data_IF_155743634106
#
_entry.id   IF_155743634106
#
_cell.length_a   1.000
_cell.length_b   1.000
_cell.length_c   1.000
_cell.angle_alpha   90.00
_cell.angle_beta   90.00
_cell.angle_gamma   90.00
#
_symmetry.space_group_name_H-M   'P 1'
#
loop_
_entity.id
_entity.type
_entity.pdbx_description
1 polymer ?
#
# COMPACT_ATOMS: atom_id res chain seq x y z
N UNK A 1 28.26 -1.17 -0.06
CA UNK A 1 28.43 -2.97 0.07
C UNK A 1 28.32 -3.37 1.19
N UNK A 2 29.02 -3.40 2.70
CA UNK A 2 29.53 -4.00 3.68
C UNK A 2 27.81 -3.84 4.23
N UNK A 3 27.40 -2.47 4.61
CA UNK A 3 25.92 -2.15 5.04
C UNK A 3 24.96 -3.59 4.47
N UNK A 4 24.81 -4.14 3.17
CA UNK A 4 24.14 -4.51 2.32
C UNK A 4 24.25 -6.17 2.55
N UNK A 5 25.10 -6.78 2.79
CA UNK A 5 26.03 -7.51 3.29
C UNK A 5 25.22 -7.82 4.56
N UNK A 6 25.48 -7.43 5.90
CA UNK A 6 24.92 -7.32 7.23
C UNK A 6 23.18 -7.37 7.05
N UNK A 7 22.66 -6.83 5.78
CA UNK A 7 21.50 -6.89 5.93
C UNK A 7 20.58 -7.92 5.07
N UNK A 8 21.59 -8.56 4.30
CA UNK A 8 20.76 -9.80 3.41
C UNK A 8 20.83 -10.63 4.32
N UNK A 9 19.43 -11.53 3.90
CA UNK A 9 18.98 -12.74 4.39
C UNK A 9 18.91 -13.80 3.13
N UNK A 10 19.12 -14.88 3.10
CA UNK A 10 18.68 -16.30 2.38
C UNK A 10 16.93 -16.36 2.38
N UNK A 11 16.78 -16.46 1.22
CA UNK A 11 15.46 -17.24 0.89
C UNK A 11 15.39 -18.47 1.01
N UNK A 12 14.78 -19.28 1.78
CA UNK A 12 14.92 -20.62 1.55
C UNK A 12 13.91 -20.95 0.00
N UNK A 13 14.12 -22.06 -0.32
CA UNK A 13 13.23 -22.92 -1.53
C UNK A 13 13.42 -24.23 -0.79
N UNK A 14 14.33 -25.10 -1.26
CA UNK A 14 14.39 -27.09 -1.24
C UNK A 14 15.15 -26.98 0.14
N UNK A 15 15.57 -26.14 0.67
CA UNK A 15 16.58 -26.38 1.94
C UNK A 15 18.31 -26.36 2.03
N UNK A 16 18.34 -27.29 0.84
CA UNK A 16 19.55 -28.46 0.47
C UNK A 16 20.73 -27.44 0.17
N UNK A 17 20.76 -25.95 0.02
CA UNK A 17 21.98 -25.17 0.22
C UNK A 17 21.91 -24.99 1.21
N UNK A 18 21.11 -24.42 2.15
CA UNK A 18 21.25 -23.38 3.23
C UNK A 18 21.26 -23.95 4.55
N UNK A 19 22.69 -23.90 5.46
CA UNK A 19 23.25 -24.52 6.74
C UNK A 19 22.13 -23.95 8.02
N UNK A 20 21.25 -24.64 8.96
CA UNK A 20 20.29 -24.35 9.92
C UNK A 20 21.12 -23.49 10.77
N UNK A 21 22.36 -23.56 11.05
CA UNK A 21 23.06 -23.07 12.47
C UNK A 21 24.11 -22.00 11.24
N UNK A 22 24.76 -21.72 10.68
CA UNK A 22 25.74 -20.71 9.64
C UNK A 22 25.22 -19.70 9.00
N UNK A 23 24.10 -20.22 8.75
CA UNK A 23 23.63 -19.34 7.01
C UNK A 23 22.35 -18.21 7.49
N UNK A 24 22.19 -16.71 7.57
CA UNK A 24 21.26 -15.96 7.56
C UNK A 24 20.23 -16.15 6.85
N UNK A 25 18.94 -16.85 7.34
CA UNK A 25 17.76 -17.03 6.98
C UNK A 25 16.18 -16.94 7.66
N UNK A 26 16.50 -16.66 9.35
CA UNK A 26 15.30 -16.04 9.75
C UNK A 26 15.54 -14.53 9.97
N UNK A 27 14.28 -13.70 9.49
CA UNK A 27 14.05 -12.54 9.61
C UNK A 27 13.85 -11.90 10.93
N UNK A 28 13.90 -12.74 12.05
CA UNK A 28 14.26 -12.18 13.38
C UNK A 28 15.28 -13.35 13.89
N UNK A 29 15.53 -13.06 15.05
CA UNK A 29 16.46 -11.54 15.59
C UNK A 29 17.06 -11.06 14.87
N UNK A 30 17.59 -9.66 15.33
CA UNK A 30 18.32 -9.01 14.30
C UNK A 30 19.32 -8.85 14.30
N UNK A 31 19.57 -10.13 14.48
CA UNK A 31 21.54 -10.91 13.52
C UNK A 31 21.11 -11.65 12.83
N UNK A 32 19.88 -11.83 12.30
CA UNK A 32 19.32 -12.91 11.25
C UNK A 32 19.82 -13.79 11.03
N UNK A 33 20.43 -14.52 12.67
CA UNK A 33 21.20 -16.02 12.70
C UNK A 33 20.07 -16.51 14.08
N UNK A 34 20.26 -17.84 13.98
CA UNK A 34 19.68 -18.90 14.89
C UNK A 34 20.34 -18.26 16.40
N UNK A 35 19.63 -18.18 17.43
CA UNK A 35 20.52 -17.67 18.75
C UNK A 35 20.29 -19.20 19.89
N UNK A 36 18.74 -20.22 18.96
CA UNK A 36 18.88 -21.46 20.07
C UNK A 36 20.28 -22.60 19.80
N UNK A 37 20.77 -22.81 20.94
CA UNK A 37 22.12 -23.64 20.92
C UNK A 37 21.64 -24.84 20.63
N UNK A 38 23.02 -25.28 19.12
CA UNK A 38 22.84 -26.37 18.21
C UNK A 38 22.64 -27.97 19.17
N UNK A 39 21.63 -28.00 19.66
CA UNK A 39 21.72 -29.49 20.58
C UNK A 39 20.62 -30.55 20.60
N UNK A 40 19.78 -30.49 19.37
CA UNK A 40 19.57 -31.77 18.70
C UNK A 40 19.69 -32.29 17.49
N UNK A 41 20.41 -31.25 16.16
CA UNK A 41 20.77 -31.40 14.85
C UNK A 41 22.31 -31.25 14.75
N UNK A 42 23.21 -31.86 14.04
CA UNK A 42 24.16 -31.27 13.65
C UNK A 42 24.94 -29.66 13.36
N UNK A 43 25.73 -29.07 13.57
CA UNK A 43 26.73 -28.03 13.51
C UNK A 43 26.36 -27.63 11.35
N UNK A 44 26.23 -28.80 10.83
CA UNK A 44 26.29 -28.66 9.32
C UNK A 44 25.47 -29.09 8.18
N UNK A 45 23.83 -28.90 9.82
CA UNK A 45 22.61 -29.66 8.98
C UNK A 45 22.08 -28.52 8.33
N UNK A 46 21.87 -28.92 7.32
CA UNK A 46 20.88 -28.29 5.99
C UNK A 46 19.09 -27.82 6.43
N UNK A 47 18.27 -26.88 6.14
CA UNK A 47 17.20 -26.72 6.23
C UNK A 47 16.11 -27.91 5.65
N UNK A 48 16.72 -28.67 4.60
CA UNK A 48 15.91 -29.28 3.86
C UNK A 48 15.54 -30.65 4.63
N UNK A 49 16.06 -30.69 6.35
CA UNK A 49 16.03 -31.76 6.76
C UNK A 49 14.16 -31.11 7.44
N UNK A 50 14.24 -30.07 7.69
CA UNK A 50 12.63 -29.18 8.75
C UNK A 50 11.67 -29.07 7.30
N UNK A 51 12.05 -29.31 5.94
CA UNK A 51 11.18 -29.12 5.39
C UNK A 51 10.27 -30.33 4.86
N UNK A 52 9.36 -30.48 4.78
CA UNK A 52 8.15 -31.82 4.42
C UNK A 52 8.27 -31.61 2.99
N UNK A 53 8.54 -33.01 2.24
CA UNK A 53 8.54 -32.41 0.92
C UNK A 53 7.48 -32.93 -0.40
N UNK A 54 6.67 -33.39 0.52
CA UNK A 54 5.42 -33.82 -0.26
C UNK A 54 4.83 -32.39 0.07
N UNK A 55 4.46 -31.79 1.58
CA UNK A 55 3.34 -31.05 1.39
C UNK A 55 4.09 -29.75 1.53
N UNK A 56 5.34 -29.90 1.32
CA UNK A 56 6.13 -28.45 1.11
C UNK A 56 5.57 -27.33 2.23
N UNK A 57 5.96 -28.20 3.24
CA UNK A 57 5.59 -27.36 4.49
C UNK A 57 6.31 -27.33 5.70
N UNK A 58 6.73 -26.61 7.08
CA UNK A 58 7.64 -26.95 7.85
C UNK A 58 7.12 -28.30 8.63
N UNK A 59 8.16 -29.11 9.14
CA UNK A 59 7.55 -29.92 10.38
C UNK A 59 7.57 -29.50 11.40
N UNK A 60 6.26 -28.82 11.88
CA UNK A 60 6.08 -27.70 12.81
C UNK A 60 6.74 -28.41 14.16
N UNK A 61 6.33 -30.02 14.35
CA UNK A 61 7.34 -30.54 15.52
C UNK A 61 8.53 -30.42 16.00
N UNK A 62 9.19 -30.78 14.76
CA UNK A 62 10.63 -30.62 14.86
C UNK A 62 11.14 -29.15 14.40
N UNK A 63 10.53 -27.82 13.97
CA UNK A 63 10.92 -26.83 14.15
C UNK A 63 10.65 -25.89 15.29
N UNK A 64 9.66 -26.80 16.46
CA UNK A 64 8.83 -26.17 17.42
C UNK A 64 10.08 -27.08 18.86
N UNK A 65 10.52 -27.98 18.31
CA UNK A 65 11.26 -29.10 19.19
C UNK A 65 13.04 -28.31 19.40
N UNK A 66 12.99 -27.65 18.11
CA UNK A 66 14.59 -27.77 17.90
C UNK A 66 14.83 -25.94 18.38
N UNK A 67 13.65 -24.71 17.60
CA UNK A 67 13.67 -23.40 18.19
C UNK A 67 12.98 -23.04 19.18
N UNK A 68 13.50 -22.07 19.96
CA UNK A 68 12.57 -21.05 21.00
C UNK A 68 11.41 -20.43 20.23
N UNK A 69 10.29 -20.24 20.88
CA UNK A 69 9.00 -19.60 20.89
C UNK A 69 9.54 -18.53 19.29
N UNK A 70 10.38 -17.63 19.64
CA UNK A 70 10.27 -16.16 19.09
C UNK A 70 10.97 -16.68 17.74
N UNK A 71 11.46 -17.94 17.88
CA UNK A 71 12.22 -18.04 16.49
C UNK A 71 11.94 -19.41 15.48
N UNK A 72 10.67 -19.86 16.63
CA UNK A 72 9.92 -20.41 15.90
C UNK A 72 8.35 -19.72 14.70
N UNK A 73 7.91 -18.35 15.55
CA UNK A 73 7.11 -17.60 15.00
C UNK A 73 8.50 -17.03 13.71
N UNK A 74 8.44 -17.65 12.50
CA UNK A 74 8.78 -16.98 11.86
C UNK A 74 7.83 -16.35 10.43
N UNK A 75 7.24 -15.56 11.04
CA UNK A 75 6.19 -15.19 9.86
C UNK A 75 5.50 -13.95 10.36
N UNK A 76 6.51 -12.64 9.32
CA UNK A 76 5.88 -11.15 9.32
C UNK A 76 6.41 -10.56 8.63
N UNK A 77 6.47 -10.11 7.73
CA UNK A 77 7.07 -8.87 6.76
C UNK A 77 8.80 -8.66 6.85
N UNK A 78 9.13 -9.71 5.59
CA UNK A 78 10.60 -9.26 5.06
C UNK A 78 10.48 -7.86 4.30
N UNK A 79 9.87 -7.07 4.17
CA UNK A 79 10.32 -5.90 3.34
C UNK A 79 11.52 -4.79 3.84
N UNK A 80 12.27 -4.76 2.81
CA UNK A 80 13.40 -4.10 2.71
C UNK A 80 13.17 -2.51 1.61
N UNK A 81 13.13 -1.52 2.91
CA UNK A 81 12.70 -0.32 2.26
C UNK A 81 13.97 0.82 2.71
N UNK A 82 14.10 1.65 2.32
CA UNK A 82 15.09 2.53 2.68
C UNK A 82 14.31 3.43 4.36
N UNK A 83 13.14 3.25 4.89
CA UNK A 83 12.30 2.93 5.90
C UNK A 83 13.03 2.11 7.16
N UNK A 84 13.25 1.10 6.21
CA UNK A 84 13.70 0.00 7.52
C UNK A 84 15.46 -0.17 7.52
N UNK A 85 16.31 0.33 6.46
CA UNK A 85 17.59 0.18 6.15
C UNK A 85 17.50 1.91 6.77
N UNK A 86 17.37 2.82 6.96
CA UNK A 86 17.31 3.96 7.99
C UNK A 86 17.11 3.63 9.34
N UNK A 87 16.04 2.73 9.58
CA UNK A 87 16.35 2.19 11.26
C UNK A 87 16.55 1.72 11.60
N UNK A 88 17.11 0.40 10.59
CA UNK A 88 18.40 -0.42 11.51
C UNK A 88 19.66 0.39 11.17
N UNK A 89 20.41 1.11 10.76
CA UNK A 89 21.36 2.25 10.64
C UNK A 89 21.09 3.00 11.48
N UNK A 90 19.55 3.48 12.07
CA UNK A 90 19.66 4.64 13.96
C UNK A 90 19.33 3.75 14.88
N UNK A 91 19.38 2.21 14.66
CA UNK A 91 19.15 1.08 15.91
C UNK A 91 20.71 0.65 16.29
N UNK A 92 21.61 0.54 14.86
CA UNK A 92 22.87 0.18 15.39
C UNK A 92 23.47 1.58 15.72
N UNK A 93 23.27 2.84 15.66
CA UNK A 93 23.87 3.91 16.08
C UNK A 93 23.21 4.33 17.65
N UNK A 94 22.36 3.81 18.08
CA UNK A 94 21.83 3.94 19.51
C UNK A 94 21.16 4.81 19.32
N UNK A 95 19.63 4.45 20.20
CA UNK A 95 19.00 5.34 19.90
C UNK A 95 18.79 6.34 20.52
N UNK A 96 18.61 7.75 20.37
CA UNK A 96 17.76 8.83 20.43
C UNK A 96 16.51 8.59 20.27
N UNK A 97 15.67 9.02 21.43
CA UNK A 97 14.28 8.57 21.00
C UNK A 97 13.74 9.83 21.08
N UNK A 98 12.93 10.36 18.94
CA UNK A 98 12.32 11.04 18.83
C UNK A 98 11.04 11.39 19.67
N UNK A 99 10.28 12.17 20.67
CA UNK A 99 9.32 12.37 21.41
C UNK A 99 8.34 13.03 20.34
N UNK A 100 7.65 12.16 19.75
CA UNK A 100 6.64 12.62 19.15
C UNK A 100 5.16 13.54 20.39
N UNK A 101 5.14 14.82 19.87
CA UNK A 101 4.39 15.45 20.84
C UNK A 101 3.05 14.51 21.25
N UNK A 102 2.55 14.03 22.90
CA UNK A 102 1.18 13.38 22.98
C UNK A 102 0.41 14.46 23.09
N UNK A 103 -1.05 14.01 22.82
CA UNK A 103 -2.38 14.05 22.72
C UNK A 103 -2.46 15.03 23.69
N UNK A 104 -2.99 16.31 23.59
CA UNK A 104 -3.95 17.09 24.57
C UNK A 104 -4.54 17.91 23.72
N UNK A 105 -5.78 17.64 23.73
CA UNK A 105 -7.51 18.18 22.81
C UNK A 105 -6.99 18.37 21.75
N UNK A 106 -6.82 17.62 20.46
CA UNK A 106 -6.56 18.35 19.11
C UNK A 106 -7.57 19.28 18.91
N UNK A 107 -6.45 20.40 19.09
CA UNK A 107 -7.50 22.14 18.71
C UNK A 107 -7.57 21.92 17.19
N UNK A 108 -8.88 22.09 17.47
CA UNK A 108 -9.82 22.10 16.03
C UNK A 108 -9.12 23.54 15.02
N UNK A 109 -7.84 23.73 14.75
CA UNK A 109 -7.22 24.22 13.65
C UNK A 109 -6.24 23.01 13.23
N UNK A 110 -6.04 22.17 13.99
CA UNK A 110 -5.21 20.93 13.06
C UNK A 110 -6.10 20.17 12.74
N UNK A 111 -7.42 20.15 12.53
CA UNK A 111 -8.52 19.48 11.70
C UNK A 111 -8.80 20.27 10.71
N UNK A 112 -8.81 21.76 10.75
CA UNK A 112 -9.26 22.61 9.61
C UNK A 112 -7.94 22.77 8.87
N UNK A 113 -6.51 22.71 9.01
CA UNK A 113 -5.44 21.99 7.91
C UNK A 113 -5.75 21.18 6.97
N UNK A 114 -5.94 19.66 7.83
CA UNK A 114 -6.33 18.63 6.79
C UNK A 114 -7.30 18.31 6.22
N UNK A 115 -8.27 19.31 6.70
CA UNK A 115 -9.65 19.49 5.79
C UNK A 115 -9.83 20.08 5.01
N UNK A 116 -8.24 21.16 4.23
CA UNK A 116 -8.51 21.85 3.60
C UNK A 116 -8.71 21.00 2.06
N UNK A 117 -9.19 21.66 1.25
CA UNK A 117 -9.47 21.39 -0.12
C UNK A 117 -8.27 21.87 -1.18
N UNK A 118 -7.27 21.68 -0.77
CA UNK A 118 -5.61 22.23 -1.54
C UNK A 118 -4.86 20.87 -1.91
N UNK A 119 -4.09 20.77 -2.48
CA UNK A 119 -3.03 20.22 -3.03
C UNK A 119 -2.00 20.03 -1.62
N UNK A 120 -1.30 18.64 -1.49
CA UNK A 120 -0.66 18.08 -0.64
C UNK A 120 -0.03 19.16 -0.41
N UNK A 121 0.94 19.72 -1.33
CA UNK A 121 2.01 20.70 -0.60
C UNK A 121 1.90 21.95 0.02
N UNK A 122 0.93 22.32 -0.46
CA UNK A 122 0.01 23.23 0.43
C UNK A 122 -0.09 22.81 2.05
N UNK A 123 -0.94 21.69 1.93
CA UNK A 123 -1.02 21.46 3.22
C UNK A 123 0.33 21.34 4.34
N UNK A 124 1.50 20.78 3.51
CA UNK A 124 2.83 20.78 4.16
C UNK A 124 2.84 21.60 4.46
N UNK A 125 3.06 22.80 3.64
CA UNK A 125 3.61 24.24 3.30
C UNK A 125 2.82 24.64 4.80
N UNK A 126 1.66 25.02 5.39
CA UNK A 126 1.20 25.64 6.34
C UNK A 126 1.50 24.71 7.69
N UNK A 127 1.03 23.28 7.24
CA UNK A 127 2.36 22.70 8.47
C UNK A 127 3.27 22.63 9.16
N UNK A 128 4.48 23.28 8.04
CA UNK A 128 5.58 24.16 8.51
C UNK A 128 5.38 24.96 8.90
N UNK A 129 4.80 26.12 8.83
CA UNK A 129 4.50 27.61 9.55
C UNK A 129 4.36 27.38 10.94
N UNK A 130 3.01 26.51 10.67
CA UNK A 130 2.74 26.30 12.38
C UNK A 130 3.59 25.25 13.33
N UNK A 131 4.64 24.97 12.49
CA UNK A 131 5.71 23.73 13.35
C UNK A 131 7.28 24.86 13.59
N UNK A 132 6.97 26.21 13.00
CA UNK A 132 7.74 27.62 12.78
C UNK A 132 9.08 27.21 12.11
N UNK A 133 9.28 25.86 10.81
CA UNK A 133 10.39 25.34 11.10
C UNK A 133 10.66 25.15 8.84
N UNK A 134 10.22 26.60 8.77
CA UNK A 134 10.43 26.95 7.63
C UNK A 134 12.13 28.17 7.65
N UNK A 135 12.88 27.51 6.18
CA UNK A 135 13.59 28.30 6.08
C UNK A 135 13.94 30.11 6.37
N UNK A 136 13.56 30.57 7.39
CA UNK A 136 13.24 32.14 7.70
C UNK A 136 14.51 32.58 7.95
N UNK A 137 15.16 33.06 7.47
CA UNK A 137 16.15 34.67 8.33
C UNK A 137 16.18 34.45 9.35
N UNK A 138 15.16 34.72 10.20
CA UNK A 138 14.84 34.55 11.38
C UNK A 138 15.64 32.44 12.43
N UNK A 139 15.24 31.95 11.71
CA UNK A 139 15.26 30.37 12.03
C UNK A 139 17.05 30.33 11.65
N UNK A 140 17.77 30.78 10.42
CA UNK A 140 18.83 30.33 9.98
C UNK A 140 19.91 31.32 11.19
N UNK A 141 19.28 31.97 11.23
CA UNK A 141 20.06 32.89 12.27
C UNK A 141 19.92 32.35 13.67
N UNK A 142 19.27 32.03 14.00
CA UNK A 142 18.88 31.26 15.54
C UNK A 142 19.80 29.82 15.66
N UNK A 143 20.33 29.42 14.26
CA UNK A 143 21.11 28.26 14.00
C UNK A 143 22.77 28.57 13.16
N UNK A 144 22.63 30.14 13.23
CA UNK A 144 23.91 30.32 13.34
C UNK A 144 24.52 30.40 11.66
N UNK A 145 23.71 30.39 11.02
CA UNK A 145 23.56 29.99 9.16
C UNK A 145 24.08 31.26 8.73
N UNK A 146 23.68 32.54 9.03
CA UNK A 146 23.43 33.54 8.45
C UNK A 146 23.72 35.16 9.30
N UNK A 147 24.09 36.20 9.08
CA UNK A 147 24.35 36.76 9.83
C UNK A 147 23.44 38.25 10.51
N UNK A 148 22.34 38.01 9.70
CA UNK A 148 21.65 38.99 9.77
C UNK A 148 20.17 37.89 9.85
N UNK A 149 19.14 38.56 10.61
CA UNK A 149 17.74 37.55 10.36
C UNK A 149 16.81 39.14 10.00
N UNK A 150 17.09 40.23 9.23
CA UNK A 150 16.45 40.64 8.38
C UNK A 150 15.48 40.22 7.27
N UNK A 151 14.29 40.34 7.25
CA UNK A 151 13.52 40.26 5.50
C UNK A 151 14.28 40.87 4.26
N UNK A 152 15.34 39.93 3.33
CA UNK A 152 15.50 40.65 2.19
C UNK A 152 14.11 41.06 1.18
N UNK A 153 13.30 41.16 1.19
CA UNK A 153 13.20 41.99 0.44
C UNK A 153 12.05 43.59 1.17
N UNK A 154 11.59 43.63 2.56
CA UNK A 154 10.84 44.87 3.14
C UNK A 154 12.47 45.72 3.47
N UNK A 155 13.53 44.66 4.16
CA UNK A 155 14.75 45.01 4.91
C UNK A 155 14.51 45.73 6.07
N UNK A 156 13.06 45.88 6.35
CA UNK A 156 13.02 46.59 7.67
C UNK A 156 12.93 45.59 9.06
N UNK A 157 12.21 44.80 9.22
CA UNK A 157 11.98 43.52 10.13
C UNK A 157 12.19 42.67 10.23
N UNK A 158 12.46 41.76 10.85
CA UNK A 158 12.66 40.59 11.33
C UNK A 158 11.62 39.04 10.19
N UNK A 159 12.66 38.55 9.46
CA UNK A 159 12.05 37.26 9.17
C UNK A 159 11.73 36.38 9.50
N UNK A 160 10.32 36.51 9.64
CA UNK A 160 9.72 35.55 10.60
C UNK A 160 8.45 34.72 9.46
N UNK A 161 8.10 33.88 9.51
CA UNK A 161 6.71 32.94 8.78
C UNK A 161 5.59 34.02 8.27
N UNK A 162 5.07 34.56 9.89
CA UNK A 162 3.96 35.58 9.71
C UNK A 162 4.91 36.98 9.04
N UNK A 163 5.51 37.38 9.05
CA UNK A 163 5.96 38.78 8.75
C UNK A 163 6.04 38.45 7.27
N UNK A 164 6.74 37.55 6.29
CA UNK A 164 6.86 37.14 5.07
C UNK A 164 5.72 36.94 4.35
N UNK A 165 4.96 36.25 5.47
CA UNK A 165 2.78 35.48 4.87
C UNK A 165 2.00 36.86 5.03
N UNK A 166 1.91 37.51 5.66
CA UNK A 166 1.14 38.47 5.90
C UNK A 166 1.31 40.02 6.71
N UNK A 167 1.88 39.99 7.82
CA UNK A 167 2.75 40.84 7.91
C UNK A 167 2.93 42.48 7.15
N UNK A 168 3.73 42.08 6.46
CA UNK A 168 4.89 42.72 5.52
C UNK A 168 4.21 43.49 4.45
N UNK A 169 4.42 44.96 3.84
CA UNK A 169 3.97 45.33 2.68
C UNK A 169 3.80 44.83 1.65
N UNK A 170 4.75 44.17 1.47
CA UNK A 170 4.95 43.34 0.19
C UNK A 170 4.47 42.09 0.55
N UNK A 171 3.49 41.58 1.39
CA UNK A 171 2.51 40.89 1.15
C UNK A 171 0.96 41.52 1.49
N UNK A 172 0.88 42.07 1.78
CA UNK A 172 -0.11 43.22 2.18
C UNK A 172 -0.88 43.36 0.55
N UNK A 173 0.41 44.05 -0.30
CA UNK A 173 0.09 44.59 -1.43
C UNK A 173 -1.12 43.24 -2.21
N UNK A 174 -0.39 42.10 -1.94
CA UNK A 174 -1.32 40.88 -2.62
C UNK A 174 -2.99 40.96 -1.63
N UNK A 175 -2.83 40.63 -0.85
CA UNK A 175 -3.94 40.99 0.31
C UNK A 175 -4.65 42.01 -0.31
N UNK A 176 -4.39 42.93 -0.51
CA UNK A 176 -4.92 44.19 -1.00
C UNK A 176 -5.82 43.93 -2.34
N UNK A 177 -5.40 43.06 -3.20
CA UNK A 177 -5.95 42.51 -4.39
C UNK A 177 -7.68 42.74 -4.32
N UNK A 178 -8.04 43.56 -5.84
CA UNK A 178 -9.69 43.47 -5.74
C UNK A 178 -10.43 42.53 -6.00
N UNK A 179 -9.34 41.17 -6.03
CA UNK A 179 -10.65 39.90 -6.13
C UNK A 179 -10.39 38.83 -5.42
N UNK A 180 -10.07 39.44 -3.87
CA UNK A 180 -9.81 38.96 -2.77
C UNK A 180 -11.47 38.90 -1.84
N UNK A 181 -11.91 37.96 -1.95
CA UNK A 181 -13.08 37.79 -0.74
C UNK A 181 -13.09 37.86 0.85
N UNK A 182 -11.92 38.80 1.25
CA UNK A 182 -11.88 39.34 1.98
C UNK A 182 -10.91 40.04 2.80
N UNK A 183 -11.11 41.06 3.40
CA UNK A 183 -10.71 42.11 3.90
C UNK A 183 -9.15 41.25 4.88
N UNK A 184 -8.10 42.19 4.49
CA UNK A 184 -6.94 41.80 5.87
C UNK A 184 -8.01 42.92 7.50
N UNK A 185 -7.62 42.41 7.92
CA UNK A 185 -8.17 43.16 9.18
C UNK A 185 -6.64 43.79 10.44
N UNK A 186 -5.79 43.11 10.35
CA UNK A 186 -5.02 42.97 11.26
C UNK A 186 -3.47 43.04 10.88
N UNK A 187 -2.37 43.70 11.08
CA UNK A 187 -0.89 43.73 11.09
C UNK A 187 -0.26 43.09 12.43
N UNK A 188 -0.53 42.90 13.35
CA UNK A 188 0.59 42.33 14.31
C UNK A 188 -0.09 41.14 14.46
N UNK A 189 0.85 40.16 14.47
CA UNK A 189 1.02 38.80 14.81
C UNK A 189 2.00 38.84 15.40
N UNK A 190 1.78 37.53 16.84
CA UNK A 190 2.88 36.83 17.66
C UNK A 190 3.82 35.95 16.66
N UNK A 191 3.05 35.04 16.53
CA UNK A 191 3.42 34.02 15.52
C UNK A 191 2.13 33.76 14.59
N UNK A 192 2.81 32.80 13.47
CA UNK A 192 1.98 32.32 12.56
C UNK A 192 0.67 31.19 13.38
N UNK A 193 1.26 30.42 14.17
CA UNK A 193 -0.34 29.65 15.24
C UNK A 193 -1.84 30.53 15.42
N UNK A 194 -1.27 31.96 15.82
CA UNK A 194 -2.22 32.38 16.02
C UNK A 194 -3.11 33.67 15.15
N UNK A 195 -2.24 33.76 14.10
CA UNK A 195 -2.61 33.65 12.91
C UNK A 195 -4.02 32.75 12.16
N UNK A 196 -2.79 31.35 12.45
CA UNK A 196 -3.84 30.54 11.69
C UNK A 196 -4.97 30.39 12.54
N UNK A 197 -5.52 30.25 13.84
CA UNK A 197 -6.33 30.06 15.04
C UNK A 197 -7.57 31.46 14.25
N UNK A 198 -7.30 32.49 14.18
CA UNK A 198 -8.37 33.11 13.69
C UNK A 198 -8.55 33.08 12.83
N UNK A 199 -7.65 32.90 11.59
CA UNK A 199 -8.19 32.15 10.38
C UNK A 199 -9.29 31.29 9.88
N UNK A 200 -8.63 29.95 10.89
CA UNK A 200 -9.99 29.30 10.99
C UNK A 200 -11.26 29.76 11.43
N UNK A 201 -11.36 30.20 12.10
CA UNK A 201 -12.73 30.98 13.03
C UNK A 201 -13.38 31.67 12.64
N UNK A 202 -12.77 32.45 11.70
CA UNK A 202 -13.32 33.90 10.66
C UNK A 202 -13.49 33.71 9.44
N UNK A 203 -12.75 32.71 8.39
CA UNK A 203 -12.94 32.12 7.20
C UNK A 203 -13.87 30.96 6.84
N UNK A 204 -14.96 31.37 5.83
CA UNK A 204 -15.78 30.03 5.39
C UNK A 204 -14.70 29.10 4.76
N UNK A 205 -14.74 27.96 4.70
CA UNK A 205 -14.08 26.41 3.92
C UNK A 205 -13.40 27.28 2.90
N UNK A 206 -13.97 27.98 1.76
CA UNK A 206 -13.34 28.52 0.36
C UNK A 206 -12.39 29.48 0.44
N UNK A 207 -12.91 30.45 1.16
CA UNK A 207 -11.92 31.60 2.09
C UNK A 207 -10.91 30.85 2.29
N UNK A 208 -10.40 29.94 3.19
CA UNK A 208 -9.53 29.29 3.77
C UNK A 208 -8.42 28.89 2.90
N UNK A 209 -9.29 27.71 1.96
CA UNK A 209 -8.47 26.79 1.16
C UNK A 209 -7.90 28.43 0.15
N UNK A 210 -8.33 29.21 0.00
CA UNK A 210 -8.01 30.26 -1.04
C UNK A 210 -6.61 30.88 -0.71
N UNK A 211 -7.11 31.28 1.07
CA UNK A 211 -5.91 32.06 1.71
C UNK A 211 -4.69 30.76 2.02
N UNK A 212 -4.99 30.08 2.28
CA UNK A 212 -4.06 28.69 2.61
C UNK A 212 -2.71 28.35 1.04
N UNK A 213 -3.75 29.08 0.00
CA UNK A 213 -2.76 28.56 -1.61
C UNK A 213 -2.44 30.34 -1.69
N UNK A 214 -3.01 31.31 -1.30
CA UNK A 214 -2.30 32.31 -1.33
C UNK A 214 -0.94 32.25 -0.35
N UNK A 215 -1.17 31.95 0.80
CA UNK A 215 0.15 31.75 1.92
C UNK A 215 1.33 31.36 1.00
N UNK A 216 1.14 29.95 0.52
CA UNK A 216 1.84 29.28 -0.47
C UNK A 216 2.87 30.11 -1.52
N UNK A 217 1.82 30.76 -2.34
CA UNK A 217 2.38 31.60 -3.45
C UNK A 217 3.01 32.76 -2.76
N UNK A 218 3.00 33.84 -1.74
CA UNK A 218 3.48 34.28 -1.32
C UNK A 218 5.63 33.75 -0.70
N UNK A 219 5.06 32.97 -0.06
CA UNK A 219 6.57 32.41 0.08
C UNK A 219 7.03 32.06 -1.55
N UNK A 220 6.58 31.43 -2.08
CA UNK A 220 7.12 31.05 -3.42
C UNK A 220 7.79 32.83 -4.21
N UNK A 221 6.67 33.43 -4.21
CA UNK A 221 7.28 34.78 -4.35
C UNK A 221 8.32 35.38 -3.98
N UNK A 222 8.57 35.04 -2.67
CA UNK A 222 9.98 35.82 -1.77
C UNK A 222 11.01 34.29 -2.52
N UNK A 223 10.57 33.43 -2.49
CA UNK A 223 11.80 32.36 -2.85
C UNK A 223 12.36 32.50 -4.12
N UNK A 224 11.52 33.21 -5.55
CA UNK A 224 11.72 33.78 -6.66
C UNK A 224 12.74 35.12 -6.52
N UNK A 225 12.36 35.50 -5.81
CA UNK A 225 13.01 36.95 -5.23
C UNK A 225 14.67 36.79 -4.71
N UNK A 226 14.33 35.75 -3.83
CA UNK A 226 16.52 35.08 -3.18
C UNK A 226 17.06 34.68 -4.25
N UNK A 227 16.33 34.00 -4.93
CA UNK A 227 17.51 32.44 -5.11
C UNK A 227 17.02 32.72 -7.03
N UNK A 228 16.50 33.43 -7.83
CA UNK A 228 16.40 33.75 -8.86
C UNK A 228 16.21 35.17 -9.63
N UNK A 229 16.21 36.19 -8.56
CA UNK A 229 15.90 37.46 -8.79
C UNK A 229 15.19 38.30 -9.36
N UNK A 230 13.75 37.62 -9.03
CA UNK A 230 12.41 37.70 -9.78
C UNK A 230 11.70 38.02 -8.56
N UNK A 231 11.09 39.23 -8.84
CA UNK A 231 9.84 39.52 -8.34
C UNK A 231 8.73 40.06 -9.28
N UNK A 232 7.45 39.08 -8.50
CA UNK A 232 5.85 38.90 -9.48
C UNK A 232 5.37 40.29 -8.81
N UNK A 233 4.45 40.64 -9.76
CA UNK A 233 3.83 41.72 -9.65
C UNK A 233 2.61 40.91 -8.52
N UNK A 234 1.64 41.67 -7.86
CA UNK A 234 0.56 41.33 -6.43
C UNK A 234 -0.26 40.21 -7.60
N UNK A 235 -1.18 40.77 -8.26
CA UNK A 235 -2.18 40.21 -9.31
C UNK A 235 -1.65 39.26 -10.00
N UNK A 236 -0.17 39.11 -10.74
CA UNK A 236 -0.09 37.73 -10.59
C UNK A 236 -0.29 36.28 -9.64
N UNK A 237 0.45 36.95 -8.27
CA UNK A 237 0.53 36.13 -7.81
C UNK A 237 -1.30 35.34 -7.21
N UNK A 238 -2.28 36.55 -6.93
CA UNK A 238 -3.45 35.98 -6.73
C UNK A 238 -3.84 35.41 -7.83
N UNK A 239 -3.48 35.30 -9.25
CA UNK A 239 -4.16 34.68 -10.76
C UNK A 239 -3.61 33.54 -10.53
N UNK A 240 -2.32 33.03 -9.90
CA UNK A 240 -1.64 31.33 -9.71
C UNK A 240 -2.42 30.63 -8.66
N UNK A 241 -2.78 31.67 -7.12
CA UNK A 241 -3.59 31.14 -6.39
C UNK A 241 -4.88 30.69 -7.05
N UNK A 242 -5.68 31.61 -7.58
CA UNK A 242 -6.69 30.91 -8.20
C UNK A 242 -7.13 30.35 -8.75
N UNK A 243 -6.17 30.16 -10.06
CA UNK A 243 -5.98 29.01 -11.04
C UNK A 243 -6.11 27.93 -10.36
N UNK A 244 -4.67 27.80 -9.74
CA UNK A 244 -4.31 26.53 -8.66
C UNK A 244 -5.71 25.81 -8.07
N UNK A 245 -6.36 26.87 -7.56
CA UNK A 245 -7.73 26.50 -6.68
C UNK A 245 -8.75 25.63 -7.72
N UNK A 246 -9.13 26.66 -8.82
CA UNK A 246 -10.09 26.15 -9.63
C UNK A 246 -9.09 24.48 -10.06
N UNK A 247 -8.38 24.52 -10.68
CA UNK A 247 -7.76 23.12 -11.51
C UNK A 247 -7.66 21.85 -10.47
N UNK A 248 -7.40 22.58 -8.67
CA UNK A 248 -8.06 21.58 -7.80
C UNK A 248 -9.08 21.33 -7.72
N UNK A 249 -9.92 21.81 -7.77
CA UNK A 249 -11.71 21.56 -7.72
C UNK A 249 -11.96 20.68 -8.58
N UNK A 250 -11.74 21.17 -10.26
CA UNK A 250 -11.94 20.60 -10.88
C UNK A 250 -11.70 19.23 -11.45
N UNK A 251 -10.23 19.11 -11.15
CA UNK A 251 -9.48 17.34 -11.08
C UNK A 251 -10.35 16.68 -9.96
N UNK A 252 -10.88 17.31 -8.66
CA UNK A 252 -11.02 16.70 -7.45
C UNK A 252 -12.95 16.09 -8.38
N UNK A 253 -13.20 17.05 -8.72
CA UNK A 253 -14.87 16.43 -9.12
C UNK A 253 -14.64 15.23 -10.05
N UNK A 254 -13.73 15.07 -11.55
CA UNK A 254 -13.33 14.17 -11.97
C UNK A 254 -13.08 12.99 -11.38
N UNK A 255 -12.90 12.78 -10.64
CA UNK A 255 -12.27 11.67 -10.00
C UNK A 255 -13.21 11.16 -8.96
N UNK A 256 -14.32 12.18 -8.54
CA UNK A 256 -15.51 11.72 -7.01
C UNK A 256 -16.49 10.66 -8.55
N UNK A 257 -17.04 11.28 -9.89
CA UNK A 257 -17.46 10.62 -10.70
C UNK A 257 -16.75 9.78 -11.19
N UNK A 258 -15.59 9.10 -11.51
CA UNK A 258 -15.40 7.88 -11.64
C UNK A 258 -14.65 7.26 -10.78
N UNK A 259 -15.15 7.69 -9.29
CA UNK A 259 -15.65 6.85 -8.16
C UNK A 259 -16.99 6.31 -8.33
N UNK A 260 -17.48 7.22 -8.30
CA UNK A 260 -18.98 6.42 -8.75
C UNK A 260 -18.77 5.85 -9.41
N UNK A 261 -18.68 5.91 -10.63
CA UNK A 261 -18.78 4.84 -12.19
C UNK A 261 -18.17 3.48 -11.47
N UNK A 262 -16.69 3.56 -11.49
CA UNK A 262 -16.56 2.52 -10.45
C UNK A 262 -16.89 1.38 -9.53
N UNK A 263 -17.92 2.41 -8.42
CA UNK A 263 -18.61 1.75 -7.92
C UNK A 263 -19.70 1.09 -8.27
N UNK A 264 -20.36 1.25 -8.94
CA UNK A 264 -21.74 1.08 -10.33
C UNK A 264 -21.04 -0.05 -10.76
N UNK A 265 -19.88 -0.11 -11.67
CA UNK A 265 -19.18 -0.92 -12.32
C UNK A 265 -19.10 -2.37 -11.32
N UNK A 266 -19.02 -2.36 -10.46
CA UNK A 266 -18.82 -3.10 -9.43
C UNK A 266 -19.45 -3.34 -8.34
N UNK A 267 -20.97 -3.08 -8.88
CA UNK A 267 -21.88 -3.53 -8.49
C UNK A 267 -22.87 -4.84 -9.22
N UNK A 268 -22.18 -4.22 -10.59
CA UNK A 268 -23.17 -4.73 -11.84
C UNK A 268 -21.95 -5.94 -12.49
N UNK A 269 -20.77 -6.09 -11.64
CA UNK A 269 -20.08 -7.25 -12.27
C UNK A 269 -20.45 -8.79 -12.00
N UNK A 270 -21.22 -9.04 -13.22
CA UNK A 270 -21.53 -10.63 -12.93
C UNK A 270 -20.46 -11.60 -13.93
N UNK A 271 -20.79 -12.88 -13.73
CA UNK A 271 -19.68 -14.07 -14.59
C UNK A 271 -19.75 -13.79 -15.83
N UNK A 272 -18.86 -14.43 -17.13
CA UNK A 272 -19.51 -13.82 -18.23
C UNK A 272 -18.84 -15.49 -18.88
N UNK A 273 -19.28 -16.25 -20.06
CA UNK A 273 -19.25 -16.93 -20.22
C UNK A 273 -17.82 -16.86 -21.71
N UNK A 274 -16.97 -17.69 -21.57
CA UNK A 274 -15.69 -17.70 -22.21
C UNK A 274 -16.06 -17.59 -23.80
N UNK A 275 -15.14 -17.29 -24.99
CA UNK A 275 -15.33 -17.49 -26.27
C UNK A 275 -14.96 -18.66 -26.69
N UNK A 276 -15.32 -19.53 -27.54
CA UNK A 276 -14.19 -21.00 -27.64
C UNK A 276 -12.94 -20.74 -28.46
N UNK A 277 -12.10 -21.48 -28.27
CA UNK A 277 -11.88 -22.30 -27.86
C UNK A 277 -11.99 -22.69 -26.17
N UNK A 278 -11.57 -21.78 -25.72
CA UNK A 278 -11.54 -21.56 -23.81
C UNK A 278 -12.80 -22.26 -23.12
N UNK A 279 -12.26 -22.40 -22.14
CA UNK A 279 -12.55 -22.65 -20.64
C UNK A 279 -12.82 -21.69 -19.70
N UNK A 280 -12.99 -21.23 -18.80
CA UNK A 280 -12.52 -20.44 -17.83
C UNK A 280 -12.87 -21.05 -16.59
N UNK A 281 -11.84 -21.08 -15.37
CA UNK A 281 -11.74 -21.51 -14.08
C UNK A 281 -11.36 -20.42 -13.26
N UNK A 282 -12.72 -20.53 -12.28
CA UNK A 282 -12.64 -19.64 -11.51
C UNK A 282 -12.21 -20.27 -10.54
N UNK A 283 -11.35 -19.46 -9.69
CA UNK A 283 -11.03 -19.83 -8.36
C UNK A 283 -10.87 -19.08 -6.97
N UNK A 284 -10.84 -19.79 -5.77
CA UNK A 284 -10.99 -18.06 -4.75
C UNK A 284 -10.44 -19.40 -3.39
N UNK A 285 -9.85 -18.44 -2.27
CA UNK A 285 -8.99 -18.90 -1.38
C UNK A 285 -9.80 -18.55 -0.24
N UNK A 286 -10.71 -19.27 0.92
CA UNK A 286 -10.98 -18.61 2.18
C UNK A 286 -10.05 -18.93 3.09
N UNK A 287 -9.64 -18.19 3.53
CA UNK A 287 -8.12 -18.74 5.04
C UNK A 287 -8.80 -18.20 6.14
N UNK A 288 -8.23 -18.92 7.14
CA UNK A 288 -9.15 -18.89 8.79
C UNK A 288 -7.16 -18.76 9.59
N UNK A 289 -7.56 -17.05 9.54
CA UNK A 289 -5.97 -17.49 10.50
C UNK A 289 -6.09 -17.42 11.83
N UNK A 290 -7.40 -17.75 12.67
CA UNK A 290 -7.12 -18.54 14.18
C UNK A 290 -6.54 -20.27 14.12
N UNK A 291 -6.66 -20.75 13.15
CA UNK A 291 -6.17 -22.21 13.33
C UNK A 291 -4.87 -22.55 11.76
N UNK A 292 -5.11 -21.36 10.75
CA UNK A 292 -3.82 -21.33 9.95
C UNK A 292 -4.25 -22.44 8.81
N UNK A 293 -5.51 -22.50 8.92
CA UNK A 293 -6.51 -23.46 7.76
C UNK A 293 -7.34 -22.73 6.90
N UNK A 294 -6.89 -23.04 5.69
CA UNK A 294 -7.49 -22.49 4.07
C UNK A 294 -8.31 -23.49 3.96
N UNK A 295 -9.88 -22.82 2.95
CA UNK A 295 -10.60 -23.69 2.38
C UNK A 295 -10.23 -22.85 0.97
N UNK A 296 -9.86 -23.67 -0.16
CA UNK A 296 -10.35 -23.38 -1.65
C UNK A 296 -11.61 -24.27 -2.43
N UNK A 297 -12.17 -23.50 -3.31
CA UNK A 297 -12.72 -23.99 -4.51
C UNK A 297 -11.92 -23.15 -5.94
N UNK A 298 -12.18 -24.30 -6.74
CA UNK A 298 -11.78 -24.37 -8.17
C UNK A 298 -13.68 -24.98 -9.10
N UNK A 299 -13.71 -23.88 -10.12
CA UNK A 299 -15.05 -24.07 -11.12
C UNK A 299 -14.45 -24.25 -12.51
N UNK A 300 -14.77 -24.96 -13.21
CA UNK A 300 -14.33 -24.83 -14.83
C UNK A 300 -15.58 -25.20 -15.31
N UNK A 301 -15.93 -23.78 -16.10
CA UNK A 301 -17.22 -23.35 -16.74
C UNK A 301 -16.82 -23.42 -18.60
N UNK A 302 -17.39 -23.98 -19.41
CA UNK A 302 -17.27 -24.08 -20.64
C UNK A 302 -17.84 -22.58 -21.21
N UNK A 303 -17.98 -22.64 -22.61
CA UNK A 303 -18.33 -21.90 -23.55
C UNK A 303 -19.75 -21.02 -23.29
N UNK A 304 -20.60 -21.98 -23.07
CA UNK A 304 -21.75 -22.48 -22.58
C UNK A 304 -22.31 -21.82 -21.78
N UNK A 305 -21.06 -21.85 -20.37
CA UNK A 305 -21.77 -21.32 -18.95
C UNK A 305 -21.96 -22.81 -18.47
N UNK A 306 -21.88 -23.67 -18.55
CA UNK A 306 -21.72 -25.15 -18.18
C UNK A 306 -21.11 -25.56 -17.15
N UNK A 307 -21.13 -26.00 -15.69
CA UNK A 307 -20.52 -26.67 -15.06
C UNK A 307 -19.59 -27.59 -15.77
N UNK A 308 -18.71 -27.62 -15.65
CA UNK A 308 -17.69 -28.87 -15.91
C UNK A 308 -16.77 -29.81 -15.14
N UNK A 309 -16.39 -29.17 -14.24
CA UNK A 309 -15.58 -29.75 -13.08
C UNK A 309 -15.73 -28.63 -11.71
N UNK A 310 -16.12 -29.24 -10.54
CA UNK A 310 -16.22 -28.41 -9.49
C UNK A 310 -14.75 -29.27 -8.98
N UNK A 311 -14.01 -28.29 -7.58
CA UNK A 311 -12.52 -29.04 -7.10
C UNK A 311 -12.83 -28.44 -6.01
N UNK A 312 -13.22 -28.79 -4.90
CA UNK A 312 -12.99 -28.16 -3.29
C UNK A 312 -11.73 -28.86 -2.29
N UNK A 313 -11.07 -28.29 -1.96
CA UNK A 313 -10.07 -28.40 -1.30
C UNK A 313 -9.88 -27.47 0.18
N UNK A 314 -9.22 -28.46 1.52
CA UNK A 314 -8.76 -27.28 2.21
C UNK A 314 -7.13 -28.62 2.65
N UNK A 315 -6.52 -26.94 3.18
CA UNK A 315 -4.98 -27.62 3.75
C UNK A 315 -4.74 -26.64 5.01
N UNK A 316 -4.17 -26.90 5.70
CA UNK A 316 -3.22 -26.64 7.08
C UNK A 316 -2.16 -25.86 6.86
N UNK A 317 -1.36 -25.25 7.86
CA UNK A 317 -0.37 -24.53 7.54
C UNK A 317 0.11 -23.53 6.88
N UNK A 318 -1.09 -22.55 6.81
CA UNK A 318 -1.48 -21.47 5.67
C UNK A 318 -0.98 -20.26 6.50
N UNK A 319 -0.16 -19.31 6.01
CA UNK A 319 0.43 -17.95 6.62
C UNK A 319 -0.23 -16.82 6.31
N UNK A 320 -1.24 -16.83 5.02
CA UNK A 320 -1.19 -15.59 4.43
C UNK A 320 -2.56 -16.02 3.70
N UNK A 321 -3.32 -14.59 3.46
CA UNK A 321 -4.37 -14.30 2.22
C UNK A 321 -3.40 -14.34 0.94
N UNK A 322 -2.44 -14.00 1.05
CA UNK A 322 -1.86 -14.36 -0.53
C UNK A 322 -1.29 -15.64 -0.58
N UNK A 323 -0.76 -16.56 0.59
CA UNK A 323 -0.96 -17.78 0.16
C UNK A 323 -1.96 -18.76 -0.03
N UNK A 324 -2.86 -18.43 0.39
CA UNK A 324 -4.10 -19.12 0.26
C UNK A 324 -4.36 -19.04 -1.07
N UNK A 325 -4.61 -17.63 -1.77
CA UNK A 325 -5.33 -17.25 -3.26
C UNK A 325 -3.97 -17.86 -3.78
N UNK A 326 -2.62 -17.88 -3.88
CA UNK A 326 -1.86 -18.67 -4.61
C UNK A 326 -1.83 -19.91 -4.83
N UNK A 327 -1.83 -20.35 -3.44
CA UNK A 327 -2.48 -22.33 -3.85
C UNK A 327 -3.59 -22.72 -4.38
N UNK A 328 -4.71 -21.58 -4.40
CA UNK A 328 -5.37 -22.18 -4.96
C UNK A 328 -5.61 -21.97 -6.41
N UNK A 329 -4.81 -20.86 -7.06
CA UNK A 329 -4.14 -20.38 -8.27
C UNK A 329 -3.69 -21.88 -8.73
N UNK A 330 -2.43 -22.41 -8.15
CA UNK A 330 -1.65 -23.43 -8.18
C UNK A 330 -2.33 -24.44 -8.45
N UNK A 331 -2.86 -25.27 -7.46
CA UNK A 331 -4.29 -26.34 -7.75
C UNK A 331 -4.89 -26.29 -8.76
N UNK A 332 -5.61 -25.19 -9.44
CA UNK A 332 -6.46 -24.83 -10.60
C UNK A 332 -5.58 -25.47 -12.02
N UNK A 333 -4.27 -24.37 -11.94
CA UNK A 333 -3.58 -24.86 -13.06
C UNK A 333 -2.86 -26.60 -12.87
N UNK A 334 -2.41 -26.94 -12.04
CA UNK A 334 -2.34 -28.07 -11.86
C UNK A 334 -3.16 -29.15 -12.15
N UNK A 335 -4.66 -29.24 -11.60
CA UNK A 335 -5.51 -29.48 -12.21
C UNK A 335 -6.06 -29.05 -14.07
N UNK A 336 -5.88 -28.53 -14.44
CA UNK A 336 -6.19 -27.77 -16.16
C UNK A 336 -4.99 -28.86 -16.75
N UNK A 337 -4.13 -28.90 -16.29
CA UNK A 337 -2.72 -29.80 -16.65
C UNK A 337 -3.66 -31.63 -16.50
N UNK A 338 -3.59 -31.98 -15.03
CA UNK A 338 -4.48 -33.10 -15.19
C UNK A 338 -5.53 -33.41 -16.29
N UNK A 339 -6.14 -32.41 -16.74
CA UNK A 339 -7.40 -32.73 -17.43
C UNK A 339 -7.00 -32.39 -18.96
N UNK A 340 -5.90 -32.12 -19.01
CA UNK A 340 -5.34 -31.92 -20.33
C UNK A 340 -6.09 -30.48 -20.90
N UNK A 341 -6.57 -29.18 -20.50
CA UNK A 341 -7.07 -28.19 -20.69
C UNK A 341 -5.83 -27.23 -21.52
N UNK A 342 -5.78 -27.52 -22.72
CA UNK A 342 -5.39 -26.27 -23.34
C UNK A 342 -5.64 -24.75 -23.34
N UNK A 343 -6.95 -24.27 -23.72
CA UNK A 343 -7.24 -23.07 -23.68
C UNK A 343 -8.10 -22.77 -22.49
N UNK A 344 -7.35 -22.05 -21.88
CA UNK A 344 -7.63 -21.90 -20.63
C UNK A 344 -7.54 -20.35 -19.84
N UNK A 345 -8.70 -19.27 -19.57
CA UNK A 345 -8.99 -18.56 -18.83
C UNK A 345 -8.88 -18.73 -17.07
N UNK A 346 -7.74 -18.31 -16.59
CA UNK A 346 -8.09 -18.43 -14.85
C UNK A 346 -8.49 -17.19 -14.20
N UNK A 347 -9.54 -17.30 -13.29
CA UNK A 347 -9.99 -15.82 -12.78
C UNK A 347 -10.43 -15.57 -11.43
N UNK A 348 -9.14 -15.12 -10.64
CA UNK A 348 -9.57 -15.02 -9.51
C UNK A 348 -9.86 -13.18 -8.88
N UNK A 349 -10.21 -13.28 -7.53
CA UNK A 349 -10.73 -11.79 -7.23
C UNK A 349 -9.24 -11.25 -6.32
N UNK A 350 -8.18 -11.91 -5.91
CA UNK A 350 -6.95 -11.87 -5.14
C UNK A 350 -5.83 -10.49 -6.41
N UNK A 351 -6.61 -9.53 -6.60
CA UNK A 351 -5.50 -8.51 -7.55
C UNK A 351 -3.82 -8.50 -7.30
N UNK A 352 -3.79 -9.04 -6.00
CA UNK A 352 -2.43 -8.42 -5.36
C UNK A 352 -1.72 -9.80 -5.83
N UNK A 353 -2.27 -11.25 -5.90
CA UNK A 353 -1.65 -12.30 -6.64
C UNK A 353 -1.40 -12.27 -8.27
N UNK A 354 -2.67 -11.73 -8.50
CA UNK A 354 -3.11 -11.92 -10.01
C UNK A 354 -1.50 -10.82 -10.74
N UNK A 355 -1.80 -9.62 -10.04
CA UNK A 355 -0.47 -8.56 -10.21
C UNK A 355 0.78 -9.23 -10.46
N UNK A 356 0.81 -9.87 -9.26
CA UNK A 356 2.00 -10.79 -8.88
C UNK A 356 2.76 -11.79 -9.81
N UNK A 357 2.22 -12.48 -9.97
CA UNK A 357 1.99 -13.88 -11.14
C UNK A 357 2.21 -12.70 -12.73
N UNK A 358 0.90 -11.55 -13.20
CA UNK A 358 1.32 -11.00 -14.33
C UNK A 358 2.40 -10.27 -14.84
N UNK A 359 2.91 -9.72 -14.18
CA UNK A 359 3.99 -8.68 -14.07
C UNK A 359 5.04 -8.95 -12.99
N UNK A 360 6.20 -9.46 -13.91
CA UNK A 360 7.77 -8.88 -13.21
C UNK A 360 8.07 -8.31 -13.06
N UNK A 361 7.30 -7.33 -11.89
CA UNK A 361 8.44 -6.18 -11.39
C UNK A 361 9.59 -6.30 -11.00
N UNK A 362 10.94 -5.76 -10.90
CA UNK A 362 12.29 -5.78 -9.87
C UNK A 362 11.98 -5.75 -8.64
N UNK A 363 10.85 -5.44 -8.06
CA UNK A 363 10.64 -4.75 -6.66
C UNK A 363 9.80 -6.27 -5.96
N UNK A 364 9.01 -7.00 -6.97
CA UNK A 364 8.54 -8.09 -6.44
C UNK A 364 9.50 -9.70 -6.27
N UNK A 365 10.63 -9.21 -5.63
CA UNK A 365 11.53 -10.08 -5.10
C UNK A 365 10.67 -11.01 -4.00
N UNK A 366 10.15 -10.24 -3.02
CA UNK A 366 9.27 -10.79 -1.47
C UNK A 366 8.78 -11.58 -2.15
N UNK A 367 7.56 -12.00 -3.45
CA UNK A 367 6.33 -12.27 -3.39
C UNK A 367 6.27 -13.94 -3.71
N UNK A 368 8.07 -14.68 -3.52
CA UNK A 368 7.88 -15.91 -2.88
C UNK A 368 8.36 -16.78 -4.03
N UNK A 369 8.72 -18.37 -3.62
CA UNK A 369 8.76 -19.63 -4.76
C UNK A 369 7.45 -19.39 -5.70
N UNK A 370 6.39 -19.76 -4.72
CA UNK A 370 5.02 -19.61 -5.16
C UNK A 370 4.91 -19.04 -6.51
N UNK A 371 5.02 -17.94 -6.54
CA UNK A 371 5.04 -17.13 -7.84
C UNK A 371 5.54 -17.06 -8.75
N UNK A 372 6.83 -17.51 -8.41
CA UNK A 372 7.63 -18.28 -9.51
C UNK A 372 7.35 -19.40 -9.88
N UNK A 373 6.70 -20.42 -9.34
CA UNK A 373 6.44 -21.42 -9.91
C UNK A 373 4.80 -20.92 -10.82
N UNK A 374 4.07 -20.45 -10.36
CA UNK A 374 3.00 -20.05 -11.28
C UNK A 374 3.10 -19.19 -12.42
N UNK A 375 4.23 -18.67 -12.21
CA UNK A 375 4.65 -17.96 -13.74
C UNK A 375 5.24 -18.90 -14.39
N UNK A 376 6.10 -20.01 -14.30
CA UNK A 376 6.31 -21.21 -14.90
C UNK A 376 5.25 -21.66 -15.55
N UNK A 377 3.96 -21.94 -15.03
CA UNK A 377 2.81 -22.84 -15.60
C UNK A 377 2.26 -21.69 -17.38
N UNK A 378 2.48 -19.87 -17.15
CA UNK A 378 2.18 -19.64 -17.80
C UNK A 378 2.94 -19.25 -18.92
N UNK A 379 4.31 -19.68 -18.59
CA UNK A 379 5.58 -19.69 -19.71
C UNK A 379 5.07 -20.77 -20.02
N UNK A 380 5.14 -22.00 -19.78
CA UNK A 380 4.98 -23.21 -20.45
C UNK A 380 3.48 -23.33 -20.89
N UNK A 381 2.59 -22.71 -20.58
CA UNK A 381 1.14 -22.92 -21.75
C UNK A 381 0.82 -21.37 -22.40
N UNK A 382 1.42 -21.15 -23.40
CA UNK A 382 1.29 -19.61 -24.19
C UNK A 382 -0.59 -19.44 -23.96
N UNK A 383 -1.36 -19.95 -24.22
CA UNK A 383 -2.64 -19.96 -24.12
C UNK A 383 -3.41 -20.03 -23.11
N UNK A 384 -2.76 -19.74 -21.73
CA UNK A 384 -3.50 -19.75 -20.76
C UNK A 384 -3.11 -18.08 -20.22
N UNK A 385 -4.73 -17.59 -19.61
CA UNK A 385 -4.98 -16.28 -19.16
C UNK A 385 -4.96 -16.33 -17.69
N UNK A 386 -4.35 -15.08 -17.24
CA UNK A 386 -4.88 -14.77 -15.97
C UNK A 386 -5.19 -13.36 -15.78
N UNK A 387 -6.89 -13.54 -15.38
CA UNK A 387 -7.29 -12.46 -14.59
C UNK A 387 -7.86 -11.65 -14.00
N UNK A 388 -7.80 -10.76 -13.53
CA UNK A 388 -8.54 -10.19 -11.98
C UNK A 388 -10.26 -9.95 -12.55
N UNK A 389 -10.66 -10.91 -11.38
CA UNK A 389 -12.45 -10.04 -11.86
C UNK A 389 -13.00 -9.55 -10.34
N UNK A 390 -13.73 -8.96 -10.07
CA UNK A 390 -14.76 -8.54 -8.93
C UNK A 390 -15.22 -9.80 -8.23
N UNK A 391 -15.20 -9.73 -7.09
CA UNK A 391 -15.76 -10.49 -6.21
C UNK A 391 -17.26 -11.49 -6.48
N UNK A 392 -17.76 -10.18 -7.09
CA UNK A 392 -19.36 -10.37 -7.63
C UNK A 392 -19.57 -11.75 -8.76
N UNK A 393 -18.33 -10.82 -9.99
CA UNK A 393 -18.35 -12.04 -10.95
C UNK A 393 -17.12 -13.06 -10.18
N UNK A 394 -16.81 -13.48 -9.21
CA UNK A 394 -16.42 -15.00 -8.71
C UNK A 394 -16.74 -15.85 -7.63
N UNK A 395 -18.68 -15.11 -7.46
CA UNK A 395 -19.52 -15.67 -6.18
C UNK A 395 -19.38 -16.77 -6.17
N UNK A 396 -19.34 -18.06 -7.37
CA UNK A 396 -19.58 -19.50 -6.82
C UNK A 396 -18.19 -19.52 -6.32
N UNK A 397 -17.37 -19.58 -6.59
CA UNK A 397 -15.74 -20.04 -6.03
C UNK A 397 -15.71 -19.27 -4.57
N UNK A 398 -16.08 -17.83 -4.69
CA UNK A 398 -15.90 -17.21 -3.22
C UNK A 398 -16.60 -17.58 -1.93
N UNK A 399 -17.74 -18.43 -2.11
CA UNK A 399 -18.55 -18.94 -1.44
C UNK A 399 -18.08 -19.92 -1.37
N UNK A 400 -18.43 -21.19 -2.37
CA UNK A 400 -18.09 -22.37 -1.69
C UNK A 400 -16.58 -22.69 -1.23
N UNK A 401 -15.57 -22.14 -1.64
CA UNK A 401 -14.00 -21.67 -0.92
C UNK A 401 -14.52 -21.33 1.12
N UNK A 402 -15.22 -20.64 1.20
CA UNK A 402 -15.50 -20.47 2.81
C UNK A 402 -16.02 -21.68 3.46
N UNK A 403 -17.20 -22.78 3.12
CA UNK A 403 -17.87 -23.64 3.14
C UNK A 403 -16.36 -24.79 2.56
N UNK A 404 -15.02 -24.62 2.27
CA UNK A 404 -14.42 -25.54 1.98
C UNK A 404 -13.77 -25.95 3.54
N UNK A 405 -13.84 -24.43 4.20
CA UNK A 405 -12.50 -24.65 5.24
C UNK A 405 -12.97 -25.73 6.11
N UNK A 406 -13.86 -26.13 5.97
CA UNK A 406 -14.60 -27.46 7.14
C UNK A 406 -14.00 -28.71 6.60
N UNK A 407 -13.68 -28.91 5.43
CA UNK A 407 -13.83 -29.77 4.34
C UNK A 407 -12.03 -30.96 4.66
N UNK A 408 -12.64 -32.32 5.05
CA UNK A 408 -11.25 -32.71 5.43
C UNK A 408 -10.39 -33.27 4.37
N UNK A 409 -11.25 -33.59 3.56
CA UNK A 409 -10.34 -34.08 2.05
C UNK A 409 -10.68 -33.41 1.02
N UNK A 410 -10.12 -33.44 -0.30
CA UNK A 410 -9.74 -32.70 -1.63
C UNK A 410 -10.89 -33.73 -2.30
N UNK A 411 -12.30 -32.70 -2.58
CA UNK A 411 -13.58 -32.93 -3.18
C UNK A 411 -13.34 -32.99 -4.57
N UNK A 412 -13.71 -33.56 -5.82
CA UNK A 412 -13.55 -33.53 -7.15
C UNK A 412 -15.21 -34.15 -8.00
N UNK A 413 -15.56 -33.39 -8.79
CA UNK A 413 -16.95 -33.47 -9.29
C UNK A 413 -16.72 -33.33 -11.01
N UNK A 414 -16.88 -34.14 -11.92
CA UNK A 414 -17.27 -34.25 -12.58
C UNK A 414 -18.44 -33.95 -13.43
N UNK A 415 -18.91 -32.85 -14.58
CA UNK A 415 -19.94 -32.21 -14.72
C UNK A 415 -21.23 -32.47 -13.92
N UNK A 416 -20.46 -31.94 -12.45
CA UNK A 416 -21.51 -32.11 -11.18
C UNK A 416 -20.81 -30.80 -9.86
N UNK A 417 -21.51 -30.93 -9.00
CA UNK A 417 -20.62 -30.07 -7.94
C UNK A 417 -21.54 -30.42 -6.78
N UNK A 418 -21.06 -29.50 -5.39
CA UNK A 418 -21.83 -29.87 -4.69
C UNK A 418 -23.31 -28.57 -4.68
N UNK A 419 -24.17 -28.97 -4.11
CA UNK A 419 -25.48 -28.26 -4.15
C UNK A 419 -25.52 -27.39 -4.56
N UNK A 420 -24.41 -25.96 -3.64
CA UNK A 420 -24.62 -24.72 -3.38
C UNK A 420 -23.65 -24.28 -4.68
N UNK A 421 -22.90 -24.67 -4.88
CA UNK A 421 -21.81 -24.75 -6.36
C UNK A 421 -22.94 -24.83 -7.57
N UNK A 422 -23.63 -25.67 -7.82
CA UNK A 422 -24.62 -26.07 -8.88
C UNK A 422 -26.02 -25.26 -8.63
N UNK A 423 -26.42 -24.51 -7.71
CA UNK A 423 -27.27 -23.94 -7.39
C UNK A 423 -26.81 -22.24 -8.14
N UNK A 424 -25.65 -21.61 -7.84
CA UNK A 424 -25.21 -20.27 -7.73
C UNK A 424 -24.86 -20.76 -9.52
N UNK A 425 -23.93 -21.88 -9.82
CA UNK A 425 -23.62 -21.70 -11.59
C UNK A 425 -24.70 -21.55 -12.51
N UNK A 426 -25.92 -22.59 -11.86
CA UNK A 426 -27.51 -21.67 -12.50
C UNK A 426 -27.61 -20.77 -12.62
N UNK A 427 -27.45 -19.53 -11.60
CA UNK A 427 -27.82 -18.60 -11.05
C UNK A 427 -26.94 -17.55 -12.53
N UNK A 428 -25.68 -18.10 -12.65
CA UNK A 428 -24.60 -17.36 -13.45
C UNK A 428 -25.59 -17.75 -15.19
N UNK A 429 -25.96 -18.56 -15.00
CA UNK A 429 -26.16 -19.16 -16.63
C UNK A 429 -27.85 -18.49 -16.90
N UNK A 430 -28.81 -18.32 -15.93
CA UNK A 430 -29.86 -17.46 -15.70
C UNK A 430 -29.40 -16.44 -15.96
N UNK A 431 -28.81 -15.77 -15.67
CA UNK A 431 -28.23 -14.13 -15.52
C UNK A 431 -27.79 -13.38 -16.87
N UNK A 432 -27.61 -14.55 -17.53
CA UNK A 432 -26.97 -14.24 -19.58
C UNK A 432 -28.28 -14.05 -20.33
N UNK A 433 -29.56 -14.47 -19.73
CA UNK A 433 -30.29 -13.87 -20.78
C UNK A 433 -31.53 -12.88 -19.85
#
# INVERSE_FOLDING_TARGET
MELLKEGTVWRIGNGASTKIWKDKWLPRPVTYQIQTPPNTLDLDSRLEVLIDVESRSWKKDLVAAIFKEEEAECSKKGTFSVKSAYLLATTLKGRHLGEGSKDGGTSDWWKALWLLEVSGKVKQFIWKCLNNILPTKDNLFRKQIVDNNLYPICIREVETSVHTIWVCPTAADVWGGENIAFSKWRRHYLDFQLLWIELVNLFTKENLDLASILMYHLWARRNAFIFQNQFSQPGSVLAKAQSELSLFREYNTVNKIRAEDNMRNRLTATWKPPNQPFVKVNFDAAFNKTNGRMGMEIVIKDHAGNLHVSLTASRDNTNSVFQAEGEALYRAMDLCLELGLYHVIFEGDAKVVIDAVNFKKEDNMWLGQLTEDLQQFLVRNLTWILNFVHRQANKVAHTAAQLAISNVNECFWLDDGPPEVKSMATEDLICMV
#
